data_IF_427393887640
#
_entry.id   IF_427393887640
#
_cell.length_a   1.000
_cell.length_b   1.000
_cell.length_c   1.000
_cell.angle_alpha   90.00
_cell.angle_beta   90.00
_cell.angle_gamma   90.00
#
_symmetry.space_group_name_H-M   'P 1'
#
loop_
_entity.id
_entity.type
_entity.pdbx_description
1 polymer ?
#
# COMPACT_ATOMS: atom_id res chain seq x y z
N UNK A 1 -31.64 72.66 36.93
CA UNK A 1 -30.90 71.37 36.12
C UNK A 1 -30.73 70.60 37.20
N UNK A 2 -30.34 69.72 36.73
CA UNK A 2 -29.30 68.62 37.41
C UNK A 2 -29.76 67.30 36.01
N UNK A 3 -28.50 66.98 35.92
CA UNK A 3 -28.15 66.18 34.68
C UNK A 3 -27.09 65.53 34.97
N UNK A 4 -27.13 64.21 35.59
CA UNK A 4 -25.94 63.69 35.34
C UNK A 4 -26.48 61.77 35.18
N UNK A 5 -26.36 61.74 33.87
CA UNK A 5 -27.13 60.23 33.86
C UNK A 5 -25.60 59.59 33.04
N UNK A 6 -25.11 58.50 34.22
CA UNK A 6 -23.84 57.59 34.35
C UNK A 6 -23.82 56.12 33.48
N UNK A 7 -24.02 56.45 32.15
CA UNK A 7 -23.81 55.04 31.37
C UNK A 7 -22.69 54.22 32.00
N UNK A 8 -23.08 53.50 32.90
CA UNK A 8 -22.17 52.09 33.20
C UNK A 8 -22.53 51.43 31.63
N UNK A 9 -21.22 51.56 30.58
CA UNK A 9 -21.21 50.51 29.93
C UNK A 9 -20.30 49.40 30.69
N UNK A 10 -21.22 48.01 31.24
CA UNK A 10 -21.01 46.87 31.48
C UNK A 10 -19.87 46.39 30.36
N UNK A 11 -18.64 46.15 30.47
CA UNK A 11 -17.69 45.36 29.69
C UNK A 11 -17.89 44.21 30.29
N UNK A 12 -19.31 43.66 29.95
CA UNK A 12 -20.06 41.96 29.55
C UNK A 12 -19.60 41.08 28.45
N UNK A 13 -18.26 40.63 29.03
CA UNK A 13 -17.62 39.22 27.73
C UNK A 13 -16.98 39.65 26.42
N UNK A 14 -16.16 39.74 26.18
CA UNK A 14 -15.10 39.55 25.44
C UNK A 14 -15.35 37.93 25.05
N UNK A 15 -16.17 37.90 24.58
CA UNK A 15 -16.29 36.52 23.84
C UNK A 15 -15.14 35.87 23.02
N UNK A 16 -14.42 34.80 24.27
CA UNK A 16 -13.29 34.67 23.95
C UNK A 16 -13.68 33.54 22.79
N UNK A 17 -13.12 34.21 21.46
CA UNK A 17 -13.06 32.78 20.28
C UNK A 17 -12.08 31.76 20.56
N UNK A 18 -12.54 30.61 21.33
CA UNK A 18 -11.56 29.83 21.71
C UNK A 18 -10.93 29.65 19.91
N UNK A 19 -9.84 29.48 19.67
CA UNK A 19 -9.38 29.35 18.35
C UNK A 19 -9.47 27.94 18.03
N UNK A 20 -10.99 27.27 16.81
CA UNK A 20 -10.71 26.47 16.57
C UNK A 20 -10.26 26.39 15.58
N UNK A 21 -9.22 27.11 14.83
CA UNK A 21 -8.20 26.53 13.91
C UNK A 21 -7.45 25.32 13.87
N UNK A 22 -7.03 24.83 15.37
CA UNK A 22 -6.39 23.65 15.33
C UNK A 22 -7.14 22.48 14.94
N UNK A 23 -8.42 22.06 15.07
CA UNK A 23 -9.19 21.19 14.94
C UNK A 23 -9.38 20.79 13.60
N UNK A 24 -9.32 21.92 12.67
CA UNK A 24 -10.00 22.12 11.41
C UNK A 24 -8.69 21.45 10.20
N UNK A 25 -7.32 22.36 10.69
CA UNK A 25 -6.48 21.62 10.18
C UNK A 25 -5.79 20.57 10.38
N UNK A 26 -5.83 19.99 11.69
CA UNK A 26 -6.15 18.47 11.80
C UNK A 26 -6.91 17.35 11.06
N UNK A 27 -8.24 17.63 11.31
CA UNK A 27 -9.16 16.75 10.37
C UNK A 27 -8.99 17.42 8.81
N UNK A 28 -8.29 18.42 8.60
CA UNK A 28 -7.36 18.44 7.10
C UNK A 28 -6.42 17.41 6.67
N UNK A 29 -5.55 17.19 7.89
CA UNK A 29 -4.29 16.26 7.75
C UNK A 29 -4.68 14.87 7.53
N UNK A 30 -6.14 14.52 8.56
CA UNK A 30 -6.32 13.44 8.53
C UNK A 30 -6.83 12.62 7.21
N UNK A 31 -7.87 13.72 6.37
CA UNK A 31 -8.42 13.70 4.83
C UNK A 31 -7.16 13.35 4.07
N UNK A 32 -5.82 14.40 4.11
CA UNK A 32 -5.39 14.36 3.17
C UNK A 32 -4.37 12.55 3.14
N UNK A 33 -3.72 12.23 4.37
CA UNK A 33 -3.93 11.29 4.48
C UNK A 33 -4.36 10.18 4.05
N UNK A 34 -5.46 9.65 4.29
CA UNK A 34 -6.61 8.99 4.02
C UNK A 34 -6.55 8.83 2.77
N UNK A 35 -6.37 9.81 2.02
CA UNK A 35 -6.52 9.96 0.41
C UNK A 35 -5.27 9.42 -0.30
N UNK A 36 -4.65 9.67 0.34
CA UNK A 36 -3.00 9.26 -0.15
C UNK A 36 -2.96 8.26 -0.24
N UNK A 37 -3.63 7.56 1.06
CA UNK A 37 -3.16 5.70 1.28
C UNK A 37 -4.36 5.20 0.23
N UNK A 38 -5.17 5.51 0.02
CA UNK A 38 -6.49 5.03 -0.71
C UNK A 38 -5.69 5.10 -2.13
N UNK A 39 -5.02 6.24 -2.60
CA UNK A 39 -4.37 6.10 -3.94
C UNK A 39 -3.27 4.90 -3.96
N UNK A 40 -2.53 4.81 -2.84
CA UNK A 40 -1.64 3.68 -3.25
C UNK A 40 -2.11 2.59 -3.10
N UNK A 41 -3.18 2.25 -2.23
CA UNK A 41 -4.07 0.85 -2.55
C UNK A 41 -4.34 0.95 -4.02
N UNK A 42 -5.01 2.16 -4.77
CA UNK A 42 -5.33 1.14 -5.93
C UNK A 42 -4.25 1.34 -6.87
N UNK A 43 -3.62 1.95 -6.91
CA UNK A 43 -2.08 1.73 -7.39
C UNK A 43 -1.29 0.29 -7.03
N UNK A 44 -1.28 -0.02 -5.93
CA UNK A 44 -1.24 -1.52 -5.82
C UNK A 44 -1.66 -2.44 -6.47
N UNK A 45 -3.34 -2.65 -6.64
CA UNK A 45 -4.58 -3.12 -7.32
C UNK A 45 -4.28 -2.92 -8.99
N UNK A 46 -3.64 -2.28 -9.35
CA UNK A 46 -3.61 -1.92 -10.60
C UNK A 46 -2.14 -2.73 -11.22
N UNK A 47 -1.28 -2.46 -10.10
CA UNK A 47 -0.15 -3.50 -10.44
C UNK A 47 -0.03 -5.15 -10.11
N UNK A 48 -1.02 -5.41 -9.64
CA UNK A 48 -1.09 -6.28 -9.14
C UNK A 48 -2.40 -7.43 -10.27
N UNK A 49 -3.36 -6.49 -11.25
CA UNK A 49 -3.99 -6.74 -12.27
C UNK A 49 -2.78 -6.78 -13.27
N UNK A 50 -1.71 -6.05 -13.79
CA UNK A 50 -0.98 -6.03 -14.66
C UNK A 50 -0.21 -7.07 -14.63
N UNK A 51 0.29 -7.78 -13.27
CA UNK A 51 1.04 -8.85 -13.21
C UNK A 51 0.30 -9.73 -13.10
N UNK A 52 -0.99 -10.11 -13.10
CA UNK A 52 -2.10 -10.87 -13.53
C UNK A 52 -2.23 -11.81 -15.09
N UNK A 53 -2.23 -10.07 -16.16
CA UNK A 53 -2.18 -10.74 -17.40
C UNK A 53 -0.78 -10.98 -18.01
N UNK A 54 0.39 -10.49 -17.28
CA UNK A 54 1.75 -10.83 -17.47
C UNK A 54 1.78 -12.63 -17.25
N UNK A 55 1.14 -12.84 -15.98
CA UNK A 55 1.12 -14.33 -15.93
C UNK A 55 0.70 -15.46 -16.72
N UNK A 56 -0.50 -15.04 -17.26
CA UNK A 56 -1.31 -15.53 -18.00
C UNK A 56 -0.47 -15.60 -18.93
N UNK A 57 0.16 -14.30 -19.68
CA UNK A 57 0.46 -14.76 -20.87
C UNK A 57 1.98 -15.45 -20.64
N UNK A 58 2.37 -15.30 -19.74
CA UNK A 58 3.72 -16.19 -19.25
C UNK A 58 3.30 -17.86 -19.52
N UNK A 59 2.02 -18.37 -18.96
CA UNK A 59 2.27 -19.87 -18.84
C UNK A 59 1.52 -20.11 -20.39
N UNK A 60 0.78 -18.93 -21.10
CA UNK A 60 0.23 -19.71 -22.44
C UNK A 60 1.68 -19.41 -22.99
N UNK A 61 2.43 -18.46 -23.11
CA UNK A 61 3.81 -18.42 -24.00
C UNK A 61 5.58 -19.15 -23.70
N UNK A 62 5.20 -19.41 -22.87
CA UNK A 62 6.61 -19.78 -21.70
C UNK A 62 8.16 -19.55 -22.61
N UNK A 63 8.02 -18.06 -22.62
CA UNK A 63 8.96 -17.86 -23.11
C UNK A 63 10.22 -16.99 -22.08
N UNK A 64 11.28 -16.62 -22.47
CA UNK A 64 12.01 -15.77 -21.31
C UNK A 64 11.42 -14.44 -21.54
N UNK A 65 10.99 -13.63 -22.83
CA UNK A 65 10.93 -12.22 -22.50
C UNK A 65 9.35 -11.87 -21.34
N UNK A 66 8.91 -12.88 -21.53
CA UNK A 66 7.52 -12.51 -21.00
C UNK A 66 7.82 -13.22 -19.53
N UNK A 67 9.05 -14.27 -18.88
CA UNK A 67 9.48 -14.75 -17.66
C UNK A 67 10.24 -13.40 -17.29
N UNK A 68 11.08 -12.83 -17.61
CA UNK A 68 11.69 -11.13 -17.21
C UNK A 68 10.88 -10.35 -17.33
N UNK A 69 9.65 -10.05 -18.09
CA UNK A 69 8.60 -9.14 -18.22
C UNK A 69 7.95 -9.35 -16.91
N UNK A 70 7.35 -10.48 -16.31
CA UNK A 70 6.49 -11.04 -15.17
C UNK A 70 7.57 -10.65 -13.44
N UNK A 71 8.89 -11.14 -13.94
CA UNK A 71 9.63 -10.98 -13.16
C UNK A 71 10.13 -9.73 -12.52
N UNK A 72 9.81 -8.91 -13.42
CA UNK A 72 10.12 -7.15 -13.67
C UNK A 72 8.83 -6.82 -12.65
N UNK A 73 7.85 -7.03 -13.12
CA UNK A 73 6.32 -6.68 -12.38
C UNK A 73 6.50 -6.71 -10.77
N UNK A 74 6.66 -8.21 -10.85
CA UNK A 74 6.55 -8.77 -9.52
C UNK A 74 7.80 -8.11 -8.52
N UNK A 75 9.13 -7.71 -9.17
CA UNK A 75 9.70 -7.09 -8.11
C UNK A 75 9.59 -6.10 -8.12
N UNK A 76 8.91 -5.22 -9.08
CA UNK A 76 8.45 -3.53 -8.87
C UNK A 76 7.34 -3.35 -7.41
N UNK A 77 6.48 -4.56 -7.68
CA UNK A 77 5.51 -4.84 -6.68
C UNK A 77 5.82 -5.05 -5.42
N UNK A 78 6.62 -5.96 -4.80
CA UNK A 78 7.20 -6.23 -3.54
C UNK A 78 7.94 -4.78 -3.05
N UNK A 79 8.56 -4.13 -4.21
CA UNK A 79 9.44 -2.40 -3.54
C UNK A 79 8.10 -1.70 -3.34
N UNK A 80 6.76 -1.59 -4.10
CA UNK A 80 5.89 -0.34 -3.88
C UNK A 80 5.19 -0.56 -2.23
N UNK A 81 5.11 -2.29 -2.04
CA UNK A 81 4.34 -3.00 -1.37
C UNK A 81 5.14 -2.61 0.06
N UNK A 82 6.20 -3.16 -0.17
CA UNK A 82 7.28 -2.98 1.60
C UNK A 82 7.16 -1.49 1.69
N UNK A 83 7.26 -0.19 0.86
CA UNK A 83 7.72 0.65 1.38
C UNK A 83 6.26 2.02 1.81
N UNK A 84 5.25 1.13 0.91
CA UNK A 84 3.93 1.47 1.37
C UNK A 84 3.84 0.83 2.96
N UNK A 85 3.88 -0.69 3.38
CA UNK A 85 3.61 -1.49 4.45
C UNK A 85 5.00 -0.15 5.55
N UNK A 86 6.09 0.20 5.16
CA UNK A 86 6.94 0.91 6.26
C UNK A 86 6.10 1.99 6.71
N UNK A 87 5.74 2.68 5.90
CA UNK A 87 4.72 4.14 5.88
C UNK A 87 3.80 3.91 6.45
N UNK A 88 2.96 2.99 6.44
CA UNK A 88 1.72 3.04 7.39
C UNK A 88 1.92 2.43 8.46
N UNK A 89 3.40 1.65 9.06
CA UNK A 89 3.31 1.39 10.57
C UNK A 89 4.24 2.56 10.92
N UNK A 90 4.69 3.27 10.30
CA UNK A 90 5.51 4.69 11.12
C UNK A 90 4.16 5.72 11.93
N UNK A 91 2.81 5.51 10.88
CA UNK A 91 1.98 6.45 11.40
C UNK A 91 0.96 5.52 12.54
N UNK A 92 1.56 4.27 13.41
CA UNK A 92 0.97 3.42 13.84
C UNK A 92 1.55 2.59 14.73
N UNK A 93 2.93 3.48 15.22
CA UNK A 93 3.78 3.11 15.77
C UNK A 93 3.65 2.02 17.38
N UNK A 94 3.83 0.52 16.95
CA UNK A 94 4.94 -0.44 17.88
C UNK A 94 4.33 -1.90 17.09
N UNK A 95 5.25 -2.28 16.56
CA UNK A 95 5.55 -4.07 16.82
C UNK A 95 6.50 -4.40 16.17
N UNK A 96 6.98 -4.80 16.89
CA UNK A 96 8.60 -5.77 16.54
C UNK A 96 8.23 -7.43 15.94
N UNK A 97 7.04 -7.72 15.66
CA UNK A 97 6.79 -8.90 15.48
C UNK A 97 6.33 -8.72 14.01
N UNK A 98 6.29 -7.59 12.91
CA UNK A 98 5.86 -7.13 12.06
C UNK A 98 6.63 -7.38 10.98
N UNK A 99 7.86 -6.81 11.31
CA UNK A 99 9.01 -6.30 10.30
C UNK A 99 9.58 -8.52 9.98
N UNK A 100 9.69 -9.10 10.23
CA UNK A 100 10.11 -10.76 9.93
C UNK A 100 9.12 -11.41 9.29
N UNK A 101 8.18 -11.08 9.71
CA UNK A 101 7.07 -11.94 8.90
C UNK A 101 6.77 -11.33 7.32
N UNK A 102 6.85 -10.26 7.15
CA UNK A 102 7.32 -9.25 5.86
C UNK A 102 8.31 -9.96 4.78
N UNK A 103 9.43 -9.69 6.17
CA UNK A 103 11.18 -10.03 5.11
C UNK A 103 11.03 -11.63 4.25
N UNK A 104 10.12 -12.69 5.70
CA UNK A 104 9.84 -14.04 5.58
C UNK A 104 9.03 -14.12 4.22
N UNK A 105 8.52 -13.19 3.65
CA UNK A 105 7.04 -13.55 2.48
C UNK A 105 7.80 -12.92 1.62
N UNK A 106 8.84 -12.11 1.63
CA UNK A 106 9.61 -11.43 0.52
C UNK A 106 10.77 -12.48 0.06
N UNK A 107 11.49 -13.21 0.78
CA UNK A 107 12.06 -14.17 0.68
C UNK A 107 11.61 -15.50 -0.22
N UNK A 108 10.43 -15.50 0.24
CA UNK A 108 9.48 -16.65 -0.49
C UNK A 108 9.18 -16.20 -1.55
N UNK A 109 8.65 -15.27 -1.91
CA UNK A 109 8.60 -14.87 -3.08
C UNK A 109 9.84 -14.85 -4.16
N UNK A 110 10.73 -14.34 -3.87
CA UNK A 110 11.86 -15.08 -4.64
C UNK A 110 12.24 -16.02 -4.93
N UNK A 111 12.36 -16.91 -4.12
CA UNK A 111 12.66 -18.56 -4.27
C UNK A 111 11.29 -18.73 -5.41
N UNK A 112 9.73 -18.96 -5.05
CA UNK A 112 8.98 -19.23 -6.20
C UNK A 112 9.33 -18.82 -7.37
N UNK A 113 9.74 -17.46 -7.52
CA UNK A 113 10.68 -16.92 -8.93
C UNK A 113 11.69 -17.65 -9.33
N UNK A 114 12.63 -18.04 -8.36
CA UNK A 114 13.31 -19.21 -9.15
C UNK A 114 12.53 -20.35 -9.59
N UNK A 115 11.67 -21.02 -8.90
CA UNK A 115 11.65 -22.37 -9.12
C UNK A 115 10.49 -21.89 -10.77
N UNK A 116 9.98 -20.73 -10.63
CA UNK A 116 8.72 -20.69 -11.92
C UNK A 116 10.13 -20.47 -12.93
N UNK A 117 11.23 -20.04 -12.90
CA UNK A 117 12.18 -19.97 -13.57
C UNK A 117 13.11 -21.11 -14.34
N UNK A 118 12.76 -22.40 -13.41
CA UNK A 118 13.23 -23.88 -13.80
C UNK A 118 11.97 -24.36 -14.56
N UNK A 119 10.19 -24.41 -14.06
CA UNK A 119 9.93 -24.67 -15.01
C UNK A 119 9.36 -24.33 -15.94
N UNK A 120 9.77 -22.45 -16.20
CA UNK A 120 9.03 -22.10 -17.88
C UNK A 120 10.42 -22.52 -18.64
N UNK A 121 11.73 -22.76 -18.51
CA UNK A 121 12.67 -23.83 -18.89
C UNK A 121 12.48 -24.88 -19.06
N UNK A 122 12.03 -26.34 -18.18
CA UNK A 122 11.94 -27.39 -18.41
C UNK A 122 10.62 -27.39 -19.18
N UNK A 123 10.63 -28.11 -20.58
CA UNK A 123 9.49 -28.46 -21.42
C UNK A 123 8.94 -29.70 -21.11
N UNK A 124 8.91 -30.08 -20.41
CA UNK A 124 8.32 -31.51 -20.04
C UNK A 124 7.55 -31.27 -19.03
N UNK A 125 7.26 -30.37 -17.92
CA UNK A 125 6.32 -29.61 -17.17
C UNK A 125 5.31 -29.04 -17.98
N UNK A 126 3.97 -29.24 -17.08
CA UNK A 126 2.67 -28.98 -17.88
C UNK A 126 2.31 -27.45 -17.77
N UNK A 127 1.63 -26.83 -18.51
CA UNK A 127 0.92 -25.40 -18.25
C UNK A 127 0.44 -25.38 -16.89
N UNK A 128 -0.06 -26.36 -17.02
CA UNK A 128 -1.10 -26.39 -15.67
C UNK A 128 -0.16 -25.85 -13.79
N UNK A 129 1.13 -26.64 -13.99
CA UNK A 129 1.93 -26.37 -13.10
C UNK A 129 2.72 -25.15 -13.02
N UNK A 130 3.08 -24.51 -14.06
CA UNK A 130 3.26 -23.63 -14.09
C UNK A 130 2.03 -22.15 -13.83
N UNK A 131 1.20 -22.54 -14.20
CA UNK A 131 -0.09 -21.49 -13.59
C UNK A 131 -0.52 -21.88 -11.95
N UNK A 132 -0.11 -23.06 -11.44
CA UNK A 132 0.07 -23.23 -10.14
C UNK A 132 1.38 -22.46 -9.56
N UNK A 133 2.35 -22.05 -10.14
CA UNK A 133 3.38 -21.34 -8.90
C UNK A 133 3.17 -19.59 -9.48
N UNK A 134 2.44 -19.55 -10.69
CA UNK A 134 2.20 -18.30 -10.55
C UNK A 134 0.99 -17.90 -10.10
N UNK A 135 -0.26 -18.40 -9.59
CA UNK A 135 -1.30 -18.52 -8.31
C UNK A 135 -0.62 -18.41 -7.06
N UNK A 136 0.37 -19.47 -6.91
CA UNK A 136 0.85 -19.44 -5.33
C UNK A 136 1.73 -17.63 -5.44
N UNK A 137 2.59 -17.56 -6.03
CA UNK A 137 3.28 -16.04 -6.15
C UNK A 137 2.15 -15.07 -5.97
N UNK A 138 0.65 -15.23 -7.06
CA UNK A 138 -0.37 -13.90 -6.60
C UNK A 138 -0.57 -13.98 -5.24
N UNK A 139 -1.38 -15.35 -4.47
CA UNK A 139 -1.25 -15.32 -2.82
C UNK A 139 0.09 -14.75 -2.10
N UNK A 140 1.09 -15.14 -2.57
CA UNK A 140 2.00 -14.31 -1.49
C UNK A 140 2.27 -13.01 -1.66
N UNK A 141 2.12 -12.41 -3.34
CA UNK A 141 1.79 -10.50 -3.30
C UNK A 141 0.54 -10.13 -2.76
N UNK A 142 -0.61 -10.78 -2.71
CA UNK A 142 -1.62 -10.53 -1.75
C UNK A 142 -1.42 -10.51 -0.42
N UNK A 143 -0.78 -11.24 0.20
CA UNK A 143 -0.76 -11.61 1.81
C UNK A 143 0.94 -10.36 2.43
N UNK A 144 1.44 -9.47 1.09
CA UNK A 144 2.38 -8.76 1.51
C UNK A 144 1.68 -7.62 1.66
N UNK A 145 0.72 -6.55 0.88
CA UNK A 145 0.08 -5.62 1.04
C UNK A 145 -1.37 -5.38 1.75
N UNK A 146 -1.82 -6.85 2.04
CA UNK A 146 -3.15 -7.04 2.89
C UNK A 146 -2.46 -6.70 4.50
#
# INVERSE_FOLDING_TARGET
>A
MKINQDTRVSLDKLHKESKSAGTSQAKFGQLVQKHDQKMQMDQLSNLLATIEDAGSRLAKSRNFKDLAKYKTLVKKFVREAVEFGMDLKQSHTWNQYGEGRKLNIVETIDSELVELTEAVMDKEKKSIDVLGEIGEIKGLLINLYM
#
